data_IF_997539161168
#
_entry.id   IF_997539161168
#
_cell.length_a   1.000
_cell.length_b   1.000
_cell.length_c   1.000
_cell.angle_alpha   90.00
_cell.angle_beta   90.00
_cell.angle_gamma   90.00
#
_symmetry.space_group_name_H-M   'P 1'
#
loop_
_entity.id
_entity.type
_entity.pdbx_description
1 polymer ?
#
# COMPACT_ATOMS: atom_id res chain seq x y z
N UNK A 1 13.61 31.52 9.31
CA UNK A 1 13.20 30.39 9.96
C UNK A 1 13.38 30.23 10.89
N UNK A 2 13.68 31.16 12.07
CA UNK A 2 13.86 30.71 14.02
C UNK A 2 12.80 31.07 14.41
N UNK A 3 11.85 32.38 14.17
CA UNK A 3 10.63 32.17 14.85
C UNK A 3 9.62 30.89 14.89
N UNK A 4 9.53 30.60 13.96
CA UNK A 4 8.49 29.21 13.83
C UNK A 4 8.93 28.18 15.27
N UNK A 5 10.00 27.79 14.84
CA UNK A 5 10.17 26.58 15.40
C UNK A 5 10.39 27.31 16.82
N UNK A 6 10.64 28.37 17.45
CA UNK A 6 10.70 29.23 19.18
C UNK A 6 9.38 29.40 19.77
N UNK A 7 8.39 29.57 18.53
CA UNK A 7 7.11 29.93 19.01
C UNK A 7 6.46 28.47 19.16
N UNK A 8 6.79 27.42 18.22
CA UNK A 8 6.39 26.04 18.63
C UNK A 8 7.28 24.95 19.62
N UNK A 9 8.40 25.91 20.28
CA UNK A 9 8.98 25.03 21.38
C UNK A 9 9.51 24.27 20.24
N UNK A 10 10.26 23.43 19.10
CA UNK A 10 11.01 22.38 18.50
C UNK A 10 11.87 22.61 17.93
N UNK A 11 12.93 21.86 18.14
CA UNK A 11 14.10 22.35 18.21
C UNK A 11 14.63 22.18 16.51
N UNK A 12 15.58 23.59 15.86
CA UNK A 12 15.74 23.87 14.45
C UNK A 12 15.97 22.14 13.57
N UNK A 13 16.45 21.57 14.59
CA UNK A 13 16.97 20.32 13.98
C UNK A 13 16.00 18.95 14.05
N UNK A 14 15.02 18.82 14.68
CA UNK A 14 13.59 18.13 14.83
C UNK A 14 12.84 18.44 13.34
N UNK A 15 12.74 19.88 13.21
CA UNK A 15 11.83 20.54 12.30
C UNK A 15 12.96 20.35 10.64
N UNK A 16 13.90 20.16 10.65
CA UNK A 16 14.22 19.70 9.59
C UNK A 16 14.19 18.26 9.53
N UNK A 17 14.65 17.58 10.46
CA UNK A 17 14.62 15.98 10.50
C UNK A 17 13.16 15.71 10.14
N UNK A 18 11.66 16.43 10.69
CA UNK A 18 10.58 16.06 10.23
C UNK A 18 10.19 16.59 8.65
N UNK A 19 10.95 17.56 7.90
CA UNK A 19 10.37 17.82 6.61
C UNK A 19 11.40 16.59 5.79
N UNK A 20 12.23 16.27 6.28
CA UNK A 20 12.90 15.16 5.69
C UNK A 20 12.44 13.79 5.54
N UNK A 21 11.30 13.33 6.61
CA UNK A 21 10.81 12.38 6.78
C UNK A 21 9.47 12.55 6.44
N UNK A 22 9.02 14.01 5.24
CA UNK A 22 8.10 14.04 4.53
C UNK A 22 8.19 13.53 3.39
N UNK A 23 9.64 13.65 2.78
CA UNK A 23 9.33 13.39 1.57
C UNK A 23 9.55 11.72 1.11
N UNK A 24 10.74 11.53 2.18
CA UNK A 24 10.06 9.75 2.31
C UNK A 24 9.36 9.16 2.58
N UNK A 25 8.22 9.80 3.26
CA UNK A 25 6.86 9.11 3.63
C UNK A 25 5.95 9.33 1.97
N UNK A 26 6.09 10.62 1.27
CA UNK A 26 5.65 10.43 0.03
C UNK A 26 5.95 9.20 -0.60
N UNK A 27 7.32 9.35 -0.91
CA UNK A 27 8.28 8.06 -1.91
C UNK A 27 7.15 7.06 -1.29
N UNK A 28 7.32 6.85 -0.43
CA UNK A 28 6.34 5.18 -0.17
C UNK A 28 4.95 5.44 -0.06
N UNK A 29 4.34 6.58 -0.06
CA UNK A 29 3.08 6.09 -0.57
C UNK A 29 2.85 5.64 -1.93
N UNK A 30 3.63 6.79 -3.14
CA UNK A 30 3.82 6.46 -4.28
C UNK A 30 4.40 5.04 -5.03
N UNK A 31 5.10 4.31 -4.09
CA UNK A 31 5.23 3.21 -4.20
C UNK A 31 4.48 2.10 -4.34
N UNK A 32 3.47 2.22 -3.00
CA UNK A 32 2.26 1.95 -2.12
C UNK A 32 1.29 1.92 -3.56
N UNK A 33 0.79 3.24 -3.85
CA UNK A 33 -0.03 3.00 -5.23
C UNK A 33 0.11 2.42 -6.23
N UNK A 34 1.50 2.74 -6.71
CA UNK A 34 1.72 1.47 -8.11
C UNK A 34 1.30 0.24 -7.84
N UNK A 35 1.98 -0.48 -6.37
CA UNK A 35 2.04 -1.97 -6.05
C UNK A 35 0.28 -2.22 -6.18
N UNK A 36 -0.40 -0.90 -5.56
CA UNK A 36 -1.96 -1.29 -5.68
C UNK A 36 -2.90 -1.22 -7.11
N UNK A 37 -1.99 -0.64 -8.00
CA UNK A 37 -2.30 -0.80 -8.91
C UNK A 37 -1.90 -2.15 -9.93
N UNK A 38 -0.60 -2.26 -9.69
CA UNK A 38 -0.51 -3.57 -10.27
C UNK A 38 -1.84 -5.06 -9.61
N UNK A 39 -1.78 -5.28 -8.37
CA UNK A 39 -2.72 -5.93 -7.67
C UNK A 39 -3.92 -5.67 -8.18
N UNK A 40 -4.40 -4.55 -8.61
CA UNK A 40 -5.83 -4.07 -9.50
C UNK A 40 -5.63 -4.76 -10.76
N UNK A 41 -5.06 -4.92 -11.59
CA UNK A 41 -4.92 -5.47 -12.67
C UNK A 41 -4.65 -7.12 -12.49
N UNK A 42 -4.21 -7.27 -11.71
CA UNK A 42 -4.17 -9.13 -11.44
C UNK A 42 -5.13 -9.68 -11.09
N UNK A 43 -6.11 -8.88 -10.08
CA UNK A 43 -7.10 -9.09 -9.39
C UNK A 43 -8.15 -8.86 -10.81
N UNK A 44 -8.39 -8.46 -11.26
CA UNK A 44 -9.46 -7.90 -12.46
C UNK A 44 -9.20 -8.80 -13.70
N UNK A 45 -8.28 -9.35 -13.99
CA UNK A 45 -7.47 -10.59 -14.94
C UNK A 45 -7.62 -11.75 -14.05
N UNK A 46 -8.23 -11.99 -13.15
CA UNK A 46 -9.06 -13.39 -12.53
C UNK A 46 -10.26 -13.06 -12.23
N UNK A 47 -10.74 -11.68 -12.61
CA UNK A 47 -12.27 -11.97 -12.89
C UNK A 47 -12.69 -11.59 -11.39
N UNK A 48 -11.72 -10.88 -10.21
CA UNK A 48 -11.98 -10.83 -8.51
C UNK A 48 -12.03 -12.02 -8.27
N UNK A 49 -11.46 -13.51 -8.69
CA UNK A 49 -11.54 -14.62 -7.89
C UNK A 49 -10.46 -14.85 -6.70
N UNK A 50 -9.54 -14.21 -7.35
CA UNK A 50 -7.88 -14.40 -6.34
C UNK A 50 -8.10 -13.21 -5.05
N UNK A 51 -8.06 -14.03 -4.36
CA UNK A 51 -7.43 -13.12 -2.92
C UNK A 51 -5.77 -13.21 -2.83
N UNK A 52 -5.28 -12.80 -1.60
CA UNK A 52 -4.04 -12.39 -1.12
C UNK A 52 -3.36 -13.16 -1.48
N UNK A 53 -3.13 -14.15 -1.11
CA UNK A 53 -2.28 -15.68 -1.63
C UNK A 53 -1.94 -15.83 -3.13
N UNK A 54 -3.14 -15.91 -3.28
CA UNK A 54 -3.00 -16.08 -5.14
C UNK A 54 -1.96 -14.88 -6.18
N UNK A 55 -2.91 -13.32 -5.81
CA UNK A 55 -2.26 -12.12 -6.00
C UNK A 55 -0.46 -12.20 -5.80
N UNK A 56 -0.81 -12.40 -4.40
CA UNK A 56 0.99 -12.59 -4.09
C UNK A 56 1.78 -13.42 -4.85
N UNK A 57 1.08 -14.65 -5.36
CA UNK A 57 1.83 -15.50 -5.99
C UNK A 57 2.04 -14.79 -7.25
N UNK A 58 1.68 -14.45 -8.04
CA UNK A 58 1.37 -13.66 -9.22
C UNK A 58 2.55 -12.14 -8.96
N UNK A 59 2.04 -11.57 -8.26
CA UNK A 59 3.16 -10.64 -8.11
C UNK A 59 4.93 -10.80 -8.19
N UNK A 60 5.04 -12.33 -7.39
CA UNK A 60 6.14 -13.11 -7.42
C UNK A 60 7.09 -13.75 -8.63
N UNK A 61 5.98 -14.02 -9.39
CA UNK A 61 6.21 -14.84 -10.95
C UNK A 61 6.08 -13.53 -11.71
N UNK A 62 5.47 -12.20 -11.28
CA UNK A 62 6.33 -11.12 -12.16
C UNK A 62 7.40 -10.68 -12.08
N UNK A 63 7.66 -10.85 -11.11
CA UNK A 63 9.04 -10.30 -10.42
C UNK A 63 9.38 -9.67 -9.32
N UNK A 64 8.77 -9.35 -8.41
CA UNK A 64 7.85 -8.48 -7.73
C UNK A 64 8.08 -8.98 -6.17
N UNK A 65 8.97 -9.01 -5.89
CA UNK A 65 9.29 -9.17 -4.09
C UNK A 65 8.82 -8.17 -3.36
N UNK A 66 7.66 -8.58 -2.94
CA UNK A 66 6.98 -8.66 -1.49
C UNK A 66 5.95 -9.06 -0.70
N UNK A 67 6.14 -8.84 0.59
CA UNK A 67 5.48 -9.95 1.31
C UNK A 67 4.02 -10.06 1.45
N UNK A 68 3.52 -11.29 1.60
CA UNK A 68 1.88 -11.52 1.44
C UNK A 68 1.36 -10.02 2.43
N UNK A 69 1.79 -10.15 3.55
CA UNK A 69 1.24 -9.35 4.85
C UNK A 69 0.82 -8.28 4.21
N UNK A 70 2.17 -7.31 3.09
CA UNK A 70 1.53 -6.38 2.61
C UNK A 70 0.56 -6.40 1.67
N UNK A 71 0.63 -7.46 1.05
CA UNK A 71 -0.36 -7.86 -0.34
C UNK A 71 -1.65 -7.59 0.26
N UNK A 72 -2.05 -8.25 0.97
CA UNK A 72 -3.16 -8.66 2.48
C UNK A 72 -3.52 -7.32 2.78
N UNK A 73 -3.00 -6.73 3.85
CA UNK A 73 -3.03 -5.22 4.31
C UNK A 73 -3.42 -4.46 2.83
N UNK A 74 -2.69 -3.90 1.80
CA UNK A 74 -3.15 -3.21 0.61
C UNK A 74 -4.34 -3.88 0.18
N UNK A 75 -4.59 -4.86 -0.05
CA UNK A 75 -6.25 -5.27 -0.76
C UNK A 75 -7.20 -5.14 0.57
N UNK A 76 -7.26 -5.36 1.69
CA UNK A 76 -8.09 -4.71 2.45
C UNK A 76 -8.12 -3.06 2.58
N UNK A 77 -7.42 -2.45 2.41
CA UNK A 77 -7.17 -0.70 2.70
C UNK A 77 -8.21 -0.83 1.49
N UNK A 78 -8.19 -1.13 0.09
CA UNK A 78 -8.49 -0.78 -0.87
C UNK A 78 -9.54 -1.47 -1.55
N UNK A 79 -10.17 -2.26 -0.49
CA UNK A 79 -11.47 -2.84 -0.59
C UNK A 79 -11.19 -3.97 -1.91
N UNK A 80 -10.22 -4.15 -2.22
CA UNK A 80 -10.38 -5.46 -3.27
C UNK A 80 -10.21 -6.70 -2.10
N UNK A 81 -11.25 -7.48 -3.04
CA UNK A 81 -12.08 -8.47 -1.94
C UNK A 81 -12.11 -9.68 -2.87
N UNK A 82 -11.75 -10.78 -2.77
CA UNK A 82 -11.87 -12.03 -3.54
C UNK A 82 -14.17 -12.52 -4.06
N UNK A 83 -14.12 -12.15 -4.97
CA UNK A 83 -15.45 -13.01 -4.78
C UNK A 83 -15.51 -14.51 -4.61
N UNK A 84 -16.28 -14.36 -3.27
CA UNK A 84 -16.81 -16.02 -2.90
C UNK A 84 -17.97 -16.35 -3.40
N UNK A 85 -17.59 -17.17 -3.93
CA UNK A 85 -18.81 -17.58 -4.50
C UNK A 85 -20.21 -18.37 -3.17
N UNK A 86 -21.31 -17.49 -3.31
CA UNK A 86 -22.16 -18.03 -2.30
C UNK A 86 -23.21 -19.09 -2.87
N UNK A 87 -22.96 -20.39 -2.53
CA UNK A 87 -23.62 -21.71 -3.13
C UNK A 87 -25.10 -21.48 -2.96
N UNK A 88 -25.84 -20.49 -3.01
CA UNK A 88 -27.31 -20.29 -2.52
C UNK A 88 -28.21 -21.54 -3.17
N UNK A 89 -28.20 -22.69 -2.27
CA UNK A 89 -29.07 -23.96 -2.09
C UNK A 89 -30.61 -22.92 -2.07
N UNK A 90 -31.20 -23.16 -3.26
CA UNK A 90 -32.59 -23.39 -2.73
C UNK A 90 -33.08 -23.71 -3.96
#
# INVERSE_FOLDING_TARGET
MAFLCRVLKVSRSAYYAWMASRSARRLRRRAEAELVAEIRVLHAASRGAYGAPRIHAALRRAGRVVNEKRVERLMREHRIIARVRHNSTA
#
